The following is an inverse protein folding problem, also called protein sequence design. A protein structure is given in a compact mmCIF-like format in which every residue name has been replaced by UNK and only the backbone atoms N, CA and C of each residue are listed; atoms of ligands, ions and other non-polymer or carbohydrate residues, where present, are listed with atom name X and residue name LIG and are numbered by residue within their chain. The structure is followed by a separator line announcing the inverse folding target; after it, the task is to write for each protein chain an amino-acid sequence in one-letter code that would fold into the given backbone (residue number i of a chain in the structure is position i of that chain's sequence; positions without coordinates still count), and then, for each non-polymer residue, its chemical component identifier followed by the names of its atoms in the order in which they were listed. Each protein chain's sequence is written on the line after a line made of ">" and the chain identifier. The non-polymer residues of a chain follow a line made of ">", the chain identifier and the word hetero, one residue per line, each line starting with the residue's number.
data_IF_966515424838
#
_entry.id   IF_966515424838
#
_cell.length_a   1.000
_cell.length_b   1.000
_cell.length_c   1.000
_cell.angle_alpha   90.00
_cell.angle_beta   90.00
_cell.angle_gamma   90.00
#
_symmetry.space_group_name_H-M   'P 1'
#
loop_
_entity.id
_entity.type
_entity.pdbx_description
1 polymer ?
#
# COMPACT_ATOMS: atom_id res chain seq x y z
N UNK A 1 13.94 24.34 -29.15
CA UNK A 1 14.00 22.95 -28.33
C UNK A 1 14.05 21.96 -29.62
N UNK A 2 15.15 21.43 -29.71
CA UNK A 2 15.26 20.30 -30.62
C UNK A 2 15.02 19.99 -32.24
N UNK A 3 13.65 20.46 -32.39
CA UNK A 3 12.75 20.48 -33.48
C UNK A 3 12.61 18.99 -34.13
N UNK A 4 12.31 18.41 -32.45
CA UNK A 4 11.60 17.22 -33.12
C UNK A 4 10.08 17.14 -33.32
N UNK A 5 9.81 15.67 -33.92
CA UNK A 5 8.56 15.69 -34.77
C UNK A 5 7.16 15.41 -32.76
N UNK A 6 6.16 15.80 -32.86
CA UNK A 6 5.37 15.42 -32.07
C UNK A 6 4.94 13.95 -32.17
N UNK A 7 5.35 13.33 -33.31
CA UNK A 7 4.99 11.88 -33.65
C UNK A 7 5.85 11.32 -32.95
N UNK A 8 6.33 10.08 -31.66
CA UNK A 8 6.67 9.24 -31.53
C UNK A 8 7.43 7.99 -32.39
N UNK A 9 8.28 8.57 -32.85
CA UNK A 9 8.72 7.43 -33.97
C UNK A 9 10.03 6.39 -32.59
N UNK A 10 10.21 5.34 -33.76
CA UNK A 10 11.45 4.61 -32.74
C UNK A 10 12.69 4.97 -32.52
N UNK A 11 12.76 6.17 -33.33
CA UNK A 11 14.22 7.19 -32.66
C UNK A 11 14.05 7.74 -31.74
N UNK A 12 12.82 8.67 -31.63
CA UNK A 12 12.78 9.62 -30.36
C UNK A 12 12.43 9.31 -29.34
N UNK A 13 11.78 7.55 -29.39
CA UNK A 13 11.99 6.53 -27.93
C UNK A 13 13.11 6.30 -27.40
N UNK A 14 13.94 5.80 -28.72
CA UNK A 14 15.30 5.47 -27.73
C UNK A 14 15.99 6.66 -27.55
N UNK A 15 15.91 7.52 -27.72
CA UNK A 15 16.74 8.81 -27.69
C UNK A 15 16.31 9.19 -26.33
N UNK A 16 15.10 8.95 -25.84
CA UNK A 16 13.93 9.29 -24.64
C UNK A 16 14.72 7.95 -23.49
N UNK A 17 14.78 7.29 -23.80
CA UNK A 17 15.58 6.53 -23.30
C UNK A 17 16.81 6.24 -22.87
N UNK A 18 17.53 6.52 -23.76
CA UNK A 18 18.91 7.02 -23.70
C UNK A 18 19.14 8.26 -22.54
N UNK A 19 18.76 9.35 -22.67
CA UNK A 19 18.37 10.52 -21.99
C UNK A 19 17.94 10.05 -20.53
N UNK A 20 16.69 9.65 -20.24
CA UNK A 20 16.25 9.56 -19.21
C UNK A 20 17.30 8.50 -18.19
N UNK A 21 18.02 7.75 -19.34
CA UNK A 21 18.63 6.62 -18.38
C UNK A 21 20.11 7.45 -17.32
N UNK A 22 20.43 8.62 -17.65
CA UNK A 22 21.34 9.68 -16.41
C UNK A 22 20.29 10.46 -15.18
N UNK A 23 19.16 10.64 -15.79
CA UNK A 23 18.20 11.20 -14.65
C UNK A 23 17.03 10.51 -13.66
N UNK A 24 16.96 9.12 -14.21
CA UNK A 24 16.64 8.23 -13.17
C UNK A 24 16.88 7.10 -13.33
N UNK A 25 15.99 5.39 -12.49
CA UNK A 25 16.31 4.50 -12.49
C UNK A 25 15.75 3.66 -13.95
N UNK A 26 16.29 2.80 -14.07
CA UNK A 26 16.18 1.98 -15.39
C UNK A 26 14.45 1.73 -15.65
N UNK A 27 13.99 0.90 -13.49
CA UNK A 27 12.62 1.03 -13.86
C UNK A 27 11.38 2.19 -13.81
N UNK A 28 12.17 3.48 -13.47
CA UNK A 28 11.34 4.33 -13.97
C UNK A 28 11.37 4.64 -15.43
N UNK A 29 12.13 4.37 -16.07
CA UNK A 29 12.25 4.67 -17.43
C UNK A 29 11.11 3.93 -18.09
N UNK A 30 11.28 2.19 -18.10
CA UNK A 30 10.26 1.84 -18.77
C UNK A 30 8.99 2.00 -18.20
N UNK A 31 8.77 2.54 -17.08
CA UNK A 31 7.51 3.15 -16.77
C UNK A 31 6.63 4.02 -17.72
N UNK A 32 7.60 4.72 -17.21
CA UNK A 32 7.02 6.61 -18.09
C UNK A 32 7.06 6.13 -19.48
N UNK A 33 7.44 5.52 -20.26
CA UNK A 33 7.84 4.55 -21.54
C UNK A 33 6.21 4.18 -22.06
N UNK A 34 6.38 3.24 -21.14
CA UNK A 34 4.73 2.61 -20.97
C UNK A 34 3.75 3.20 -21.10
N UNK A 35 3.81 4.83 -20.36
CA UNK A 35 2.41 5.59 -19.48
C UNK A 35 2.78 6.68 -20.63
N UNK A 36 3.50 7.38 -21.74
CA UNK A 36 3.48 7.88 -22.81
C UNK A 36 2.77 6.97 -24.03
N UNK A 37 3.26 6.17 -24.13
CA UNK A 37 2.71 5.18 -25.18
C UNK A 37 1.47 4.71 -24.84
N UNK A 38 0.87 4.98 -23.52
CA UNK A 38 -0.49 4.27 -23.02
C UNK A 38 -1.53 5.61 -23.75
N UNK A 39 -0.76 7.08 -22.86
CA UNK A 39 -1.41 8.69 -23.25
C UNK A 39 -1.53 9.08 -24.73
N UNK A 40 -0.36 8.21 -25.63
CA UNK A 40 -0.59 8.69 -26.47
C UNK A 40 -1.12 7.97 -27.96
N UNK A 41 -1.61 6.34 -27.12
CA UNK A 41 -1.90 5.53 -28.63
C UNK A 41 -3.30 5.77 -29.37
N UNK A 42 -4.14 6.79 -28.54
CA UNK A 42 -5.45 7.14 -29.24
C UNK A 42 -4.87 8.50 -30.13
N UNK A 43 -3.71 9.15 -30.41
CA UNK A 43 -3.46 9.85 -31.55
C UNK A 43 -2.54 8.90 -31.75
N UNK A 44 -1.49 8.29 -32.27
CA UNK A 44 -0.36 7.92 -32.91
C UNK A 44 -0.86 6.20 -32.43
N UNK A 45 -1.39 5.52 -33.40
CA UNK A 45 -1.54 4.33 -33.43
C UNK A 45 -0.39 3.56 -33.14
N UNK A 46 0.22 3.81 -33.93
CA UNK A 46 1.53 3.29 -34.07
C UNK A 46 2.35 2.98 -32.77
N UNK A 47 2.61 4.10 -31.61
CA UNK A 47 3.43 4.58 -30.75
C UNK A 47 3.52 2.97 -29.75
N UNK A 48 2.76 2.05 -30.29
CA UNK A 48 3.15 0.69 -29.24
C UNK A 48 3.73 -0.13 -30.33
N UNK A 49 4.09 -0.06 -31.63
CA UNK A 49 4.57 -0.66 -32.27
C UNK A 49 6.33 -0.11 -32.77
N UNK A 50 6.23 0.94 -32.23
CA UNK A 50 7.60 1.80 -31.96
C UNK A 50 8.08 1.78 -30.93
N UNK A 51 7.33 1.36 -30.08
CA UNK A 51 8.14 1.09 -28.37
C UNK A 51 8.70 -0.45 -28.46
N UNK A 52 8.24 -1.02 -28.92
CA UNK A 52 8.11 -2.50 -28.92
C UNK A 52 9.26 -2.86 -30.04
N UNK A 53 9.80 -1.75 -30.95
CA UNK A 53 11.02 -2.07 -32.25
C UNK A 53 12.08 -2.54 -31.16
N UNK A 54 12.92 -3.16 -32.12
CA UNK A 54 13.85 -4.33 -31.47
C UNK A 54 15.18 -2.94 -31.05
N UNK A 55 15.23 -1.75 -31.83
CA UNK A 55 16.37 -0.91 -31.06
C UNK A 55 15.53 -0.28 -30.01
N UNK A 56 14.34 0.10 -29.62
CA UNK A 56 14.09 0.53 -28.58
C UNK A 56 13.95 -0.77 -27.40
N UNK A 57 13.70 -1.88 -27.29
CA UNK A 57 13.73 -2.76 -26.82
C UNK A 57 15.28 -2.99 -26.35
N UNK A 58 16.35 -2.87 -27.40
CA UNK A 58 17.60 -3.29 -27.14
C UNK A 58 18.45 -2.27 -26.49
N UNK A 59 17.87 -1.12 -26.33
CA UNK A 59 18.42 0.43 -25.75
C UNK A 59 17.81 0.23 -24.02
N UNK A 60 16.48 0.09 -23.66
CA UNK A 60 16.11 -0.22 -22.76
C UNK A 60 16.85 -1.51 -21.98
N UNK A 61 17.41 -2.81 -22.80
CA UNK A 61 17.94 -3.77 -22.34
C UNK A 61 19.21 -3.31 -21.94
N UNK A 62 20.94 -2.56 -22.45
CA UNK A 62 21.32 -1.79 -22.74
C UNK A 62 21.34 -1.20 -21.41
N UNK A 63 20.51 0.10 -21.08
CA UNK A 63 20.31 0.77 -20.01
C UNK A 63 20.01 -0.38 -18.79
N UNK A 64 19.15 -1.16 -18.22
CA UNK A 64 19.10 -1.69 -17.99
C UNK A 64 20.28 -2.63 -17.08
N UNK A 65 21.27 -3.31 -18.37
CA UNK A 65 22.61 -3.67 -18.01
C UNK A 65 23.65 -2.40 -17.38
N UNK A 66 23.86 -1.59 -18.02
CA UNK A 66 24.68 -0.26 -17.86
C UNK A 66 24.27 -0.15 -16.33
N UNK A 67 22.94 0.64 -16.05
CA UNK A 67 22.45 1.10 -14.79
C UNK A 67 21.53 0.63 -13.71
N UNK A 68 21.75 -0.85 -14.01
CA UNK A 68 20.75 -1.39 -13.16
C UNK A 68 21.25 -1.33 -11.98
N UNK A 69 20.15 -1.07 -10.73
CA UNK A 69 20.72 -0.73 -9.40
C UNK A 69 19.66 -1.58 -8.78
N UNK A 70 20.23 -2.76 -7.53
CA UNK A 70 19.62 -3.64 -6.55
C UNK A 70 18.22 -3.04 -6.37
N UNK A 71 17.28 -3.93 -7.03
CA UNK A 71 16.04 -3.85 -6.00
C UNK A 71 15.79 -3.51 -4.48
N UNK A 72 15.72 -2.02 -3.40
CA UNK A 72 15.82 -2.00 -2.06
C UNK A 72 14.38 -1.95 -1.58
N UNK A 73 13.99 -3.39 -1.07
CA UNK A 73 12.85 -3.97 -0.56
C UNK A 73 12.68 -3.69 0.91
N UNK A 74 11.38 -3.33 0.94
CA UNK A 74 10.72 -3.19 2.28
C UNK A 74 11.19 -4.40 3.35
N UNK A 75 11.43 -3.90 4.31
CA UNK A 75 11.75 -5.39 5.55
C UNK A 75 10.26 -5.61 5.85
N UNK A 76 9.88 -6.69 5.63
CA UNK A 76 8.71 -7.08 6.06
C UNK A 76 8.73 -6.82 7.77
N UNK A 77 7.40 -6.93 8.28
CA UNK A 77 7.67 -6.50 9.85
C UNK A 77 7.23 -7.98 10.44
N UNK A 78 8.05 -8.29 11.21
CA UNK A 78 8.08 -9.66 11.77
C UNK A 78 7.29 -10.10 13.11
N UNK A 79 6.84 -11.23 13.69
CA UNK A 79 5.85 -11.07 14.55
C UNK A 79 6.36 -10.74 16.08
N UNK A 80 7.92 -10.83 15.74
CA UNK A 80 7.97 -9.98 17.65
C UNK A 80 8.47 -8.55 17.34
N UNK A 81 8.34 -8.10 15.87
CA UNK A 81 8.50 -6.48 16.06
C UNK A 81 6.88 -6.49 16.33
N UNK A 82 5.97 -7.32 15.77
CA UNK A 82 4.77 -6.61 16.11
C UNK A 82 4.29 -7.04 17.49
N UNK A 83 4.32 -7.89 18.21
CA UNK A 83 4.67 -7.98 20.30
C UNK A 83 4.74 -6.91 20.61
N UNK A 84 6.31 -6.78 19.73
CA UNK A 84 6.41 -5.29 20.56
C UNK A 84 5.97 -4.28 20.47
N UNK A 85 4.83 -3.90 19.08
CA UNK A 85 4.55 -2.80 19.58
C UNK A 85 3.22 -2.83 20.26
N UNK A 86 2.62 -4.01 20.47
CA UNK A 86 1.70 -4.57 21.03
C UNK A 86 1.73 -4.49 22.34
N UNK A 87 3.15 -4.90 23.27
CA UNK A 87 3.53 -4.56 24.38
C UNK A 87 3.74 -2.95 24.84
N UNK A 88 3.84 -2.46 24.14
CA UNK A 88 4.50 -0.85 24.18
C UNK A 88 2.84 -0.34 24.42
N UNK A 89 1.72 -0.95 23.60
CA UNK A 89 0.52 -0.48 23.51
C UNK A 89 -0.57 -0.76 24.23
N UNK A 90 -0.27 -1.52 24.68
CA UNK A 90 -1.76 -2.72 25.48
C UNK A 90 -2.08 -1.66 26.82
N UNK A 91 -1.27 -1.42 27.66
CA UNK A 91 -2.03 -0.18 28.33
C UNK A 91 -2.39 1.29 27.93
N UNK A 92 -2.56 1.61 26.71
CA UNK A 92 -2.64 2.96 26.40
C UNK A 92 -4.01 3.06 25.91
N UNK A 93 -4.68 4.19 26.87
CA UNK A 93 -6.06 4.64 26.95
C UNK A 93 -6.41 5.73 25.64
N UNK A 94 -5.21 5.97 24.83
CA UNK A 94 -4.65 7.10 24.02
C UNK A 94 -5.72 6.83 22.65
N UNK A 95 -6.19 7.51 22.23
CA UNK A 95 -7.55 7.13 21.09
C UNK A 95 -7.14 6.68 19.66
N UNK A 96 -5.81 7.43 19.29
CA UNK A 96 -4.92 7.18 18.30
C UNK A 96 -3.72 6.34 18.32
N UNK A 97 -3.86 5.75 20.09
CA UNK A 97 -2.62 4.50 20.10
C UNK A 97 -3.83 3.42 19.78
N UNK A 98 -4.71 3.28 20.34
CA UNK A 98 -6.10 2.72 20.00
C UNK A 98 -5.78 2.14 18.70
N UNK A 99 -6.02 3.52 17.97
CA UNK A 99 -6.36 3.34 16.22
C UNK A 99 -5.12 2.77 15.69
N UNK A 100 -3.92 3.41 15.96
CA UNK A 100 -2.73 2.69 15.41
C UNK A 100 -2.44 0.97 15.22
N UNK A 101 -3.02 0.87 16.74
CA UNK A 101 -2.67 -0.60 17.11
C UNK A 101 -3.62 -1.47 16.27
N UNK A 102 -5.03 -0.72 15.92
CA UNK A 102 -6.03 -1.84 15.66
C UNK A 102 -5.73 -1.74 13.64
N UNK A 103 -5.19 -0.72 13.92
CA UNK A 103 -4.84 -0.25 12.30
C UNK A 103 -3.58 -1.67 11.56
N UNK A 104 -3.14 -1.38 12.72
CA UNK A 104 -1.25 -2.21 12.78
C UNK A 104 -1.58 -3.54 12.66
N UNK A 105 -2.54 -4.11 13.46
CA UNK A 105 -2.72 -5.58 13.58
C UNK A 105 -3.70 -5.60 12.38
N UNK A 106 -4.44 -5.11 12.29
CA UNK A 106 -5.37 -5.48 11.10
C UNK A 106 -4.84 -5.57 9.74
N UNK A 107 -3.99 -4.86 9.76
CA UNK A 107 -3.18 -4.68 8.45
C UNK A 107 -2.54 -6.18 7.90
N UNK A 108 -1.56 -6.15 9.63
CA UNK A 108 -0.97 -7.21 9.17
C UNK A 108 -1.61 -9.00 9.23
N UNK A 109 -2.57 -8.94 9.71
CA UNK A 109 -3.11 -10.58 9.77
C UNK A 109 -4.45 -10.21 8.88
N UNK A 110 -4.89 -9.45 8.35
CA UNK A 110 -5.35 -9.54 7.35
C UNK A 110 -4.76 -9.28 5.44
N UNK A 111 -3.47 -8.91 6.02
CA UNK A 111 -2.67 -8.40 4.67
C UNK A 111 -3.08 -7.62 4.01
N UNK A 112 -3.68 -6.45 4.62
CA UNK A 112 -3.84 -5.36 3.82
C UNK A 112 -2.68 -4.65 3.55
N UNK A 113 -3.18 -3.71 2.23
CA UNK A 113 -1.84 -2.50 1.63
C UNK A 113 -2.43 -1.41 2.98
N UNK A 114 -1.21 -0.69 3.28
CA UNK A 114 -1.50 0.17 4.16
C UNK A 114 -1.93 1.10 3.03
N UNK A 115 -1.99 1.45 2.22
CA UNK A 115 -3.41 2.50 1.20
C UNK A 115 -4.71 1.91 1.77
N UNK A 116 -4.91 0.62 1.75
CA UNK A 116 -6.16 0.96 2.08
C UNK A 116 -6.81 0.26 3.78
N UNK A 117 -6.09 1.36 4.60
CA UNK A 117 -6.75 1.56 5.82
C UNK A 117 -6.50 3.28 6.55
N UNK A 118 -5.37 3.91 5.47
CA UNK A 118 -5.20 5.40 5.54
C UNK A 118 -5.39 6.22 4.50
N UNK A 119 -5.67 7.08 4.63
CA UNK A 119 -5.70 8.42 4.13
C UNK A 119 -3.99 9.09 2.82
N UNK A 120 -4.15 9.06 1.37
CA UNK A 120 -3.11 9.49 0.61
C UNK A 120 -3.16 11.34 1.47
N UNK A 121 -1.81 11.48 1.91
CA UNK A 121 -1.41 12.75 1.79
C UNK A 121 -1.96 14.05 0.72
N UNK A 122 -1.61 13.16 -0.03
CA UNK A 122 -2.24 14.29 -1.92
C UNK A 122 -3.48 14.17 -1.35
N UNK A 123 -4.18 15.53 -1.58
CA UNK A 123 -5.60 15.65 -1.45
C UNK A 123 -6.29 15.48 -3.07
N UNK A 124 -5.39 15.65 -4.12
CA UNK A 124 -5.99 15.10 -5.31
C UNK A 124 -6.08 13.64 -5.44
N UNK A 125 -5.63 13.14 -4.74
CA UNK A 125 -5.64 11.25 -4.89
C UNK A 125 -6.48 10.84 -3.24
N UNK A 126 -7.45 11.61 -3.04
CA UNK A 126 -8.45 11.35 -1.71
C UNK A 126 -9.64 11.23 -2.49
N UNK A 127 -10.37 10.05 -1.70
CA UNK A 127 -11.54 9.30 -2.73
C UNK A 127 -12.46 9.01 -1.63
N UNK A 128 -13.18 9.60 -1.24
CA UNK A 128 -14.44 9.02 -0.21
C UNK A 128 -15.08 7.57 -0.45
N UNK A 129 -15.24 7.50 -1.49
CA UNK A 129 -15.69 5.90 -1.35
C UNK A 129 -14.69 5.21 -1.48
N UNK A 130 -13.19 5.31 -1.18
CA UNK A 130 -12.32 4.07 -1.08
C UNK A 130 -11.95 4.02 0.84
N UNK A 131 -12.85 4.79 1.45
CA UNK A 131 -12.70 4.53 2.75
C UNK A 131 -13.66 3.49 2.97
N UNK A 132 -12.86 2.78 4.44
CA UNK A 132 -13.73 1.30 4.78
C UNK A 132 -14.91 2.23 5.82
N UNK A 133 -16.05 2.02 6.01
CA UNK A 133 -17.30 2.37 6.79
C UNK A 133 -17.70 2.12 7.56
N UNK A 134 -17.91 2.18 9.12
CA UNK A 134 -18.78 1.97 10.52
C UNK A 134 -19.30 0.92 9.97
N UNK A 135 -20.34 1.48 9.21
CA UNK A 135 -21.54 0.78 9.28
C UNK A 135 -21.14 -0.46 9.06
N UNK A 136 -20.60 -1.22 8.18
CA UNK A 136 -20.27 -2.39 7.60
C UNK A 136 -19.38 -3.48 8.63
N UNK A 137 -18.83 -2.71 9.64
CA UNK A 137 -18.00 -3.33 10.75
C UNK A 137 -19.14 -4.46 11.48
N UNK A 138 -18.85 -5.80 11.60
CA UNK A 138 -19.35 -6.75 12.53
C UNK A 138 -18.15 -7.03 13.32
N UNK A 139 -18.85 -7.56 15.18
CA UNK A 139 -18.31 -7.86 15.68
C UNK A 139 -18.51 -9.22 16.37
N UNK A 140 -17.81 -10.41 16.49
CA UNK A 140 -18.24 -11.49 16.79
C UNK A 140 -17.68 -11.60 18.01
N UNK A 141 -17.35 -12.72 18.57
CA UNK A 141 -16.93 -13.48 20.23
C UNK A 141 -15.34 -14.33 19.44
N UNK A 142 -15.33 -14.48 17.92
CA UNK A 142 -14.41 -15.00 17.39
C UNK A 142 -13.48 -14.03 16.36
N UNK A 143 -14.00 -13.37 16.06
CA UNK A 143 -14.10 -12.57 14.57
C UNK A 143 -14.15 -11.09 14.63
N UNK A 144 -13.80 -10.18 13.72
CA UNK A 144 -14.59 -9.04 13.30
C UNK A 144 -13.96 -9.36 11.70
N UNK A 145 -15.66 -8.30 11.01
CA UNK A 145 -15.29 -8.31 9.77
C UNK A 145 -15.59 -6.98 9.09
N UNK A 146 -14.97 -6.31 8.64
CA UNK A 146 -15.92 -4.95 7.33
C UNK A 146 -15.68 -5.05 5.93
N UNK A 147 -16.22 -4.20 5.41
CA UNK A 147 -16.22 -4.37 3.66
C UNK A 147 -15.39 -2.94 3.47
N UNK A 148 -14.20 -3.68 2.68
CA UNK A 148 -13.14 -2.57 1.93
C UNK A 148 -13.82 -2.44 0.88
N UNK A 149 -13.98 -0.90 0.13
CA UNK A 149 -14.35 -0.57 -0.78
C UNK A 149 -13.18 -0.57 -2.22
N UNK A 150 -13.60 -0.96 -3.19
CA UNK A 150 -13.02 -1.78 -4.14
C UNK A 150 -11.79 -1.24 -4.34
N UNK A 151 -10.24 -2.16 -4.22
CA UNK A 151 -9.25 -1.92 -4.31
C UNK A 151 -8.52 -1.80 -5.84
N UNK A 152 -7.55 -1.68 -5.96
CA UNK A 152 -6.66 -1.28 -7.49
C UNK A 152 -6.72 -2.38 -8.34
N UNK A 153 -7.07 -3.36 -7.88
CA UNK A 153 -7.41 -4.93 -8.43
C UNK A 153 -8.83 -5.03 -8.30
N UNK A 154 -9.78 -4.10 -8.05
CA UNK A 154 -11.43 -4.93 -8.06
C UNK A 154 -11.64 -4.06 -9.35
N UNK A 155 -11.91 -4.87 -10.44
CA UNK A 155 -12.49 -4.56 -11.75
C UNK A 155 -13.93 -4.59 -11.64
N UNK A 156 -14.57 -4.69 -10.63
CA UNK A 156 -16.04 -4.71 -10.77
C UNK A 156 -16.04 -3.98 -9.34
N UNK A 157 -15.48 -2.93 -8.53
CA UNK A 157 -16.02 -2.45 -7.76
C UNK A 157 -16.91 -3.01 -6.64
N UNK A 158 -16.91 -4.51 -6.50
CA UNK A 158 -17.83 -5.19 -5.79
C UNK A 158 -17.21 -4.83 -4.05
N UNK A 159 -16.21 -4.73 -4.03
CA UNK A 159 -15.17 -4.50 -2.71
C UNK A 159 -14.95 -5.99 -2.45
N UNK A 160 -14.34 -6.01 -0.86
CA UNK A 160 -13.67 -7.02 -0.46
C UNK A 160 -14.00 -7.17 0.96
N UNK A 161 -14.45 -8.13 1.23
CA UNK A 161 -14.81 -8.55 2.46
C UNK A 161 -13.84 -8.78 3.56
N UNK A 162 -13.10 -8.20 4.74
CA UNK A 162 -12.45 -8.27 5.36
C UNK A 162 -12.22 -9.07 6.69
N UNK A 163 -11.85 -10.38 7.06
CA UNK A 163 -12.45 -11.12 8.24
C UNK A 163 -10.95 -11.12 8.62
N UNK A 164 -10.86 -10.87 10.07
CA UNK A 164 -9.47 -11.04 10.82
C UNK A 164 -10.10 -12.27 12.16
N UNK A 165 -9.83 -13.03 12.64
CA UNK A 165 -10.03 -13.84 13.19
C UNK A 165 -9.23 -13.38 14.34
N UNK A 166 -10.10 -13.40 15.68
CA UNK A 166 -9.48 -13.84 17.50
C UNK A 166 -8.39 -14.89 17.24
N UNK A 167 -7.40 -14.65 17.96
CA UNK A 167 -6.00 -15.12 18.25
C UNK A 167 -6.15 -16.03 19.76
N UNK A 168 -5.27 -17.21 20.06
CA UNK A 168 -4.96 -17.55 21.41
C UNK A 168 -3.64 -16.89 21.51
N UNK A 169 -3.21 -15.62 21.48
CA UNK A 169 -1.76 -14.92 21.58
C UNK A 169 -1.89 -13.78 21.70
N UNK A 170 -0.50 -13.59 22.42
CA UNK A 170 -0.25 -11.98 22.88
C UNK A 170 -0.46 -10.39 21.64
N UNK A 171 -0.68 -10.90 20.33
CA UNK A 171 -0.66 -10.35 19.24
C UNK A 171 -1.88 -10.53 18.55
N UNK A 172 -3.04 -11.17 19.77
CA UNK A 172 -4.20 -11.21 18.95
C UNK A 172 -4.82 -9.45 18.71
N UNK A 173 -5.59 -10.04 17.61
CA UNK A 173 -5.52 -8.40 16.76
C UNK A 173 -7.50 -8.52 17.54
N UNK A 174 -7.69 -9.35 17.77
CA UNK A 174 -9.74 -8.96 18.15
C UNK A 174 -9.86 -8.11 19.26
N UNK A 175 -8.99 -7.94 20.57
CA UNK A 175 -8.85 -7.20 21.95
C UNK A 175 -8.76 -5.83 21.47
N UNK A 176 -7.15 -5.19 20.77
CA UNK A 176 -7.18 -4.07 20.32
C UNK A 176 -8.46 -2.91 19.44
N UNK A 177 -8.80 -3.94 18.60
CA UNK A 177 -9.82 -3.65 17.31
C UNK A 177 -11.36 -3.20 17.95
N UNK A 178 -11.81 -4.20 19.17
CA UNK A 178 -13.03 -3.59 19.99
C UNK A 178 -12.79 -2.55 20.88
N UNK A 179 -11.58 -2.51 21.50
CA UNK A 179 -10.92 -1.02 22.38
C UNK A 179 -11.68 0.20 21.16
N UNK A 180 -10.34 -0.02 20.36
CA UNK A 180 -10.55 1.28 18.98
C UNK A 180 -11.61 1.75 18.45
N UNK A 181 -12.87 0.29 18.58
CA UNK A 181 -14.18 0.53 17.97
C UNK A 181 -15.32 1.72 19.22
N UNK A 182 -14.99 0.87 20.43
CA UNK A 182 -15.47 1.36 21.36
C UNK A 182 -15.61 2.90 21.78
N UNK A 183 -13.90 2.89 21.50
CA UNK A 183 -12.94 4.41 21.58
C UNK A 183 -14.43 5.33 20.57
N UNK A 184 -14.00 5.19 19.45
CA UNK A 184 -14.53 5.57 18.19
C UNK A 184 -16.13 5.86 18.36
N UNK A 185 -16.74 4.61 18.50
CA UNK A 185 -17.96 5.15 18.79
C UNK A 185 -18.53 5.82 20.29
N UNK A 186 -18.08 5.89 21.00
CA UNK A 186 -18.00 7.49 22.00
C UNK A 186 -17.52 8.38 21.36
N UNK A 187 -16.69 8.78 21.37
CA UNK A 187 -16.35 9.75 20.42
C UNK A 187 -17.05 11.04 19.15
N UNK A 188 -17.44 9.77 18.15
CA UNK A 188 -17.44 9.89 16.44
C UNK A 188 -18.70 9.01 16.53
N UNK A 189 -19.56 9.28 17.03
CA UNK A 189 -21.15 8.40 17.05
C UNK A 189 -21.72 8.42 15.52
N UNK A 190 -21.63 9.89 15.00
CA UNK A 190 -22.79 10.39 13.79
C UNK A 190 -21.22 9.85 12.23
N UNK A 191 -19.90 10.18 12.57
CA UNK A 191 -19.13 9.62 11.35
C UNK A 191 -19.26 8.53 10.88
N UNK A 192 -19.27 8.73 9.56
CA UNK A 192 -19.26 7.18 9.00
C UNK A 192 -18.08 6.60 8.89
N UNK A 193 -17.07 6.96 9.00
CA UNK A 193 -15.75 6.94 8.43
C UNK A 193 -14.88 5.38 9.61
N UNK A 194 -14.62 4.18 9.61
CA UNK A 194 -14.14 3.57 10.25
C UNK A 194 -12.94 4.28 10.79
N UNK A 195 -11.92 4.70 10.01
CA UNK A 195 -10.43 4.64 10.67
C UNK A 195 -10.74 6.42 11.26
N UNK A 196 -10.93 6.79 12.00
CA UNK A 196 -10.71 8.61 12.53
C UNK A 196 -9.31 8.63 13.80
N UNK A 197 -8.85 9.74 13.76
CA UNK A 197 -8.23 10.16 15.13
C UNK A 197 -8.79 10.84 15.86
N UNK A 198 -8.14 11.21 16.82
CA UNK A 198 -8.36 11.80 18.11
C UNK A 198 -9.24 13.48 17.56
N UNK A 199 -8.93 13.75 16.61
CA UNK A 199 -9.54 15.13 15.67
C UNK A 199 -10.33 15.11 14.96
N UNK A 200 -10.49 13.59 14.69
CA UNK A 200 -12.24 13.38 14.07
C UNK A 200 -11.45 12.94 12.52
N UNK A 201 -10.31 13.92 12.15
CA UNK A 201 -10.04 13.28 10.86
C UNK A 201 -9.56 11.73 9.97
N UNK A 202 -9.69 11.20 8.99
CA UNK A 202 -8.79 9.93 8.51
C UNK A 202 -7.35 9.98 8.73
N UNK A 203 -7.04 8.89 9.22
CA UNK A 203 -5.36 8.67 9.38
C UNK A 203 -4.59 8.80 8.29
N UNK A 204 -3.96 9.65 8.13
CA UNK A 204 -2.77 10.15 6.49
C UNK A 204 -2.18 8.72 6.28
N UNK A 205 -1.33 8.69 5.36
CA UNK A 205 0.11 8.09 5.38
C UNK A 205 1.12 8.47 6.34
N UNK A 206 1.09 9.44 6.10
CA UNK A 206 2.50 10.21 6.88
C UNK A 206 2.23 10.37 8.52
N UNK A 207 0.82 10.17 8.91
CA UNK A 207 0.24 9.88 10.20
C UNK A 207 0.78 8.58 10.64
N UNK A 208 0.57 7.79 9.82
CA UNK A 208 1.25 6.40 10.12
C UNK A 208 2.35 5.67 9.88
N UNK A 209 2.94 6.38 8.97
CA UNK A 209 4.20 6.15 9.24
C UNK A 209 4.94 6.81 10.10
N UNK A 210 4.36 7.65 10.34
CA UNK A 210 5.25 8.48 11.48
C UNK A 210 5.42 7.75 13.04
N UNK A 211 4.24 7.34 12.94
CA UNK A 211 3.66 6.42 14.60
C UNK A 211 4.43 4.86 14.52
N UNK A 212 4.36 4.38 12.97
CA UNK A 212 5.43 2.88 12.70
C UNK A 212 6.94 3.30 12.80
N UNK A 213 7.33 4.62 12.28
CA UNK A 213 8.93 4.62 12.09
C UNK A 213 9.18 4.43 13.98
N UNK A 214 8.63 5.07 15.14
CA UNK A 214 8.40 5.85 16.67
C UNK A 214 9.18 4.12 16.74
N UNK A 215 9.01 3.03 16.05
CA UNK A 215 9.11 1.39 16.86
C UNK A 215 10.24 0.85 16.08
N UNK A 216 10.67 1.42 15.14
CA UNK A 216 11.94 1.42 14.39
C UNK A 216 12.71 2.12 14.20
N UNK A 217 13.65 3.05 15.31
CA UNK A 217 14.44 3.84 15.10
C UNK A 217 15.71 3.87 14.06
N UNK A 218 16.07 4.38 13.15
CA UNK A 218 17.10 3.69 12.11
C UNK A 218 16.72 3.04 11.02
N UNK A 219 15.58 2.46 10.87
CA UNK A 219 15.15 1.40 9.84
C UNK A 219 14.79 2.23 9.17
N UNK A 220 15.10 2.54 8.14
CA UNK A 220 14.57 3.33 6.72
C UNK A 220 13.84 2.59 5.87
N UNK A 221 13.78 0.96 5.82
CA UNK A 221 13.66 0.10 5.00
C UNK A 221 12.01 -0.58 6.09
N UNK A 222 11.72 0.28 6.97
CA UNK A 222 10.43 -0.35 7.14
C UNK A 222 9.37 0.71 6.86
N UNK A 223 8.19 0.44 6.16
CA UNK A 223 6.67 1.18 5.91
C UNK A 223 5.63 0.79 5.28
N UNK A 224 4.97 1.30 5.26
CA UNK A 224 3.96 1.09 4.35
C UNK A 224 3.51 -0.34 3.92
N UNK A 225 4.58 -0.58 2.85
CA UNK A 225 4.48 -2.27 2.57
C UNK A 225 5.08 -3.09 3.29
N UNK A 226 5.57 -2.65 4.68
CA UNK A 226 6.02 -3.80 5.05
C UNK A 226 5.23 -5.07 6.25
N UNK A 227 3.67 -4.17 6.31
CA UNK A 227 2.53 -4.86 7.30
C UNK A 227 2.10 -6.16 6.30
N UNK A 228 1.75 -5.67 5.08
CA UNK A 228 1.65 -6.94 4.07
C UNK A 228 2.89 -7.75 3.69
N UNK A 229 3.69 -7.72 3.69
CA UNK A 229 4.74 -8.48 3.58
C UNK A 229 5.05 -9.46 4.46
N UNK A 230 4.92 -8.57 5.90
CA UNK A 230 5.54 -9.32 7.24
C UNK A 230 4.04 -10.34 7.01
N UNK A 231 2.79 -10.28 7.33
CA UNK A 231 1.48 -11.51 7.36
C UNK A 231 2.03 -12.16 6.46
N UNK A 232 2.09 -12.01 4.88
CA UNK A 232 2.16 -13.03 4.63
C UNK A 232 3.53 -13.68 4.45
N UNK A 233 4.69 -13.19 4.74
CA UNK A 233 5.58 -14.27 5.42
C UNK A 233 5.64 -15.46 6.64
N UNK A 234 4.76 -14.53 7.73
CA UNK A 234 4.30 -15.33 8.73
C UNK A 234 3.07 -16.37 8.74
N UNK A 235 2.36 -16.12 7.35
CA UNK A 235 1.72 -17.30 7.24
C UNK A 235 2.24 -18.44 6.37
N UNK A 236 3.22 -18.32 5.42
CA UNK A 236 4.29 -19.09 4.73
C UNK A 236 5.34 -19.77 5.85
N UNK A 237 5.58 -18.79 6.82
CA UNK A 237 6.23 -19.61 8.22
C UNK A 237 5.43 -20.89 9.12
N UNK A 238 4.27 -20.13 8.91
CA UNK A 238 2.85 -21.49 9.74
C UNK A 238 2.75 -22.43 8.26
N UNK A 239 3.08 -22.11 7.30
CA UNK A 239 3.44 -23.54 6.23
C UNK A 239 1.77 -23.40 5.65
N UNK A 240 1.48 -22.25 5.21
CA UNK A 240 -0.19 -21.77 4.63
C UNK A 240 0.78 -21.79 2.85
N UNK A 241 -0.04 -22.39 1.89
CA UNK A 241 0.62 -22.63 0.78
C UNK A 241 0.19 -21.05 0.33
N UNK A 242 1.12 -21.14 -0.89
CA UNK A 242 1.00 -19.95 -2.04
C UNK A 242 0.13 -19.47 -2.03
N UNK A 243 -1.00 -19.75 -3.13
CA UNK A 243 -2.42 -19.86 -3.44
C UNK A 243 -3.65 -19.33 -2.44
N UNK A 244 -3.26 -19.52 -1.05
CA UNK A 244 -3.75 -19.19 0.28
C UNK A 244 -3.27 -17.56 0.29
N UNK A 245 -2.02 -17.34 0.25
CA UNK A 245 -1.43 -16.34 0.48
C UNK A 245 -1.24 -14.90 -0.43
N UNK A 246 -1.97 -15.22 -2.15
CA UNK A 246 -2.14 -14.34 -2.78
C UNK A 246 -3.33 -13.19 -2.77
#
# INVERSE_FOLDING_TARGET
>A
LHNFSTEPTIDTLSFYVTFMSHHVSPRTVESYLSGICNQLESYYPDVRKARNAPIVTRTLAGMKRLRGREVKRRRPISIDDIRRIVGALDSSSSHDDLLFLAQTLTGFFALMRCGELVWPDSTAKQDERKLSWRHTVKVTGSSYEFLLPGHKADRFFEGSRIIVQHLDAVEDPHAPFKLYLASRDSRFRYNPELWLREDGSVPTYSWFRKRLAHFFPGDDFIGGQSLRAGGATRLAELGASDDRIQ
#
